data_IF_636706871994
#
_entry.id   IF_636706871994
#
_cell.length_a   1.000
_cell.length_b   1.000
_cell.length_c   1.000
_cell.angle_alpha   90.00
_cell.angle_beta   90.00
_cell.angle_gamma   90.00
#
_symmetry.space_group_name_H-M   'P 1'
#
loop_
_entity.id
_entity.type
_entity.pdbx_description
1 polymer ?
#
# COMPACT_ATOMS: atom_id res chain seq x y z
N UNK A 1 8.18 10.26 34.05
CA UNK A 1 9.11 9.55 33.40
C UNK A 1 9.15 8.02 33.25
N UNK A 2 7.92 7.69 32.74
CA UNK A 2 7.45 6.40 31.72
C UNK A 2 7.14 6.36 30.38
N UNK A 3 6.53 7.78 29.79
CA UNK A 3 5.65 7.90 28.94
C UNK A 3 6.19 8.28 27.90
N UNK A 4 7.63 8.76 27.59
CA UNK A 4 8.68 8.80 26.92
C UNK A 4 9.35 7.67 26.33
N UNK A 5 9.34 6.85 27.49
CA UNK A 5 9.97 5.32 26.44
C UNK A 5 8.92 4.06 25.53
N UNK A 6 7.65 4.42 25.81
CA UNK A 6 6.30 3.84 24.99
C UNK A 6 6.69 4.71 23.99
N UNK A 7 6.42 6.15 23.31
CA UNK A 7 6.55 6.48 22.19
C UNK A 7 7.65 6.09 20.94
N UNK A 8 9.03 5.61 22.13
CA UNK A 8 9.82 5.21 21.41
C UNK A 8 9.75 3.78 20.77
N UNK A 9 9.22 3.13 21.39
CA UNK A 9 8.78 1.90 21.07
C UNK A 9 7.99 1.56 19.88
N UNK A 10 6.68 2.50 20.14
CA UNK A 10 5.94 2.74 19.37
C UNK A 10 6.39 3.13 17.59
N UNK A 11 7.13 3.80 17.33
CA UNK A 11 8.01 4.18 16.22
C UNK A 11 8.54 2.83 15.35
N UNK A 12 9.21 1.96 16.08
CA UNK A 12 9.70 0.53 15.52
C UNK A 12 9.10 -0.44 15.79
N UNK A 13 7.43 -0.34 16.19
CA UNK A 13 6.60 -1.39 16.13
C UNK A 13 6.33 -0.89 14.74
N UNK A 14 6.42 -1.71 13.70
CA UNK A 14 5.63 -2.56 12.63
C UNK A 14 4.29 -2.22 12.85
N UNK A 15 3.09 -1.09 12.44
CA UNK A 15 1.86 -0.56 12.39
C UNK A 15 1.52 -2.08 11.61
N UNK A 16 0.84 -2.73 12.30
CA UNK A 16 0.17 -3.66 11.84
C UNK A 16 -0.84 -3.34 10.50
N UNK A 17 -0.43 -2.44 9.73
CA UNK A 17 -1.31 -2.18 8.44
C UNK A 17 -1.72 -2.99 7.75
N UNK A 18 -3.15 -3.07 7.41
CA UNK A 18 -3.76 -4.37 6.67
C UNK A 18 -4.00 -3.89 5.22
N UNK A 19 -2.98 -4.20 4.23
CA UNK A 19 -3.41 -3.61 2.95
C UNK A 19 -4.96 -3.84 2.49
N UNK A 20 -5.32 -3.14 1.49
CA UNK A 20 -6.33 -3.20 0.69
C UNK A 20 -6.09 -4.58 -0.15
N UNK A 21 -6.36 -5.85 -0.23
CA UNK A 21 -6.79 -6.75 -0.63
C UNK A 21 -7.26 -6.95 -2.02
N UNK A 22 -6.89 -6.71 -3.06
CA UNK A 22 -7.15 -7.05 -4.56
C UNK A 22 -7.71 -8.37 -4.78
N UNK A 23 -7.39 -9.30 -4.20
CA UNK A 23 -7.99 -10.77 -4.06
C UNK A 23 -9.16 -11.11 -3.37
N UNK A 24 -9.85 -11.81 -3.00
CA UNK A 24 -11.25 -12.39 -2.18
C UNK A 24 -10.90 -13.80 -1.66
N UNK A 25 -10.15 -14.81 -2.47
CA UNK A 25 -10.16 -15.76 -1.99
C UNK A 25 -9.29 -16.33 -1.72
N UNK A 26 -8.38 -15.16 -0.56
CA UNK A 26 -7.37 -15.84 -0.13
C UNK A 26 -7.77 -16.58 1.54
N UNK A 27 -7.21 -17.60 2.09
CA UNK A 27 -7.33 -18.44 2.85
C UNK A 27 -6.60 -17.61 4.14
N UNK A 28 -7.24 -18.48 5.17
CA UNK A 28 -6.84 -17.89 6.74
C UNK A 28 -4.81 -17.54 6.59
N UNK A 29 -4.67 -18.98 6.00
CA UNK A 29 -3.09 -18.84 5.63
C UNK A 29 -2.26 -18.57 5.20
N UNK A 30 -3.07 -17.93 4.05
CA UNK A 30 -2.37 -17.00 3.00
C UNK A 30 -2.38 -15.92 3.74
N UNK A 31 -3.40 -15.56 3.90
CA UNK A 31 -3.89 -13.83 4.65
C UNK A 31 -2.74 -13.47 5.76
N UNK A 32 -2.45 -14.90 6.38
CA UNK A 32 -1.56 -14.79 7.37
C UNK A 32 -0.11 -14.61 6.63
N UNK A 33 0.47 -15.16 5.97
CA UNK A 33 1.49 -15.31 5.13
C UNK A 33 2.04 -13.95 4.15
N UNK A 34 0.95 -13.33 4.12
CA UNK A 34 1.21 -11.44 3.28
C UNK A 34 2.16 -10.86 4.17
N UNK A 35 3.34 -10.39 3.49
CA UNK A 35 4.34 -9.75 3.94
C UNK A 35 4.74 -8.66 2.31
N UNK A 36 5.32 -7.54 2.89
CA UNK A 36 5.52 -6.15 2.02
C UNK A 36 6.49 -6.67 1.01
N UNK A 37 6.87 -6.21 -0.32
CA UNK A 37 7.65 -6.79 -1.37
C UNK A 37 8.08 -5.91 -2.09
N UNK A 38 7.55 -5.23 -2.45
CA UNK A 38 8.07 -3.84 -3.42
C UNK A 38 7.02 -2.84 -3.04
N UNK A 39 7.22 -1.63 -3.72
CA UNK A 39 6.70 -0.47 -4.02
C UNK A 39 6.16 0.15 -5.36
N UNK A 40 5.00 0.31 -5.61
CA UNK A 40 4.94 1.20 -7.08
C UNK A 40 4.45 2.59 -6.46
N UNK A 41 4.35 3.33 -7.82
CA UNK A 41 4.02 5.09 -7.59
C UNK A 41 2.92 5.28 -8.90
N UNK A 42 2.11 6.45 -8.52
CA UNK A 42 1.59 7.01 -9.69
C UNK A 42 1.92 8.34 -9.42
N UNK A 43 2.13 9.50 -10.47
CA UNK A 43 1.70 10.86 -10.08
C UNK A 43 1.28 11.75 -11.38
N UNK A 44 0.27 11.09 -12.17
CA UNK A 44 -0.43 11.66 -12.53
C UNK A 44 -2.13 11.92 -12.95
N UNK A 45 -2.61 10.92 -12.02
CA UNK A 45 -4.11 10.60 -11.59
C UNK A 45 -4.94 12.53 -11.09
N UNK A 46 -5.84 12.74 -11.79
CA UNK A 46 -6.69 13.61 -11.16
C UNK A 46 -7.83 13.73 -10.24
N UNK A 47 -7.75 12.41 -9.85
CA UNK A 47 -8.81 12.07 -8.60
C UNK A 47 -8.61 11.02 -7.68
N UNK A 48 -8.95 10.99 -6.75
CA UNK A 48 -8.86 10.22 -5.97
C UNK A 48 -9.07 8.69 -6.38
N UNK A 49 -10.06 8.56 -7.04
CA UNK A 49 -10.67 6.98 -7.93
C UNK A 49 -9.61 6.93 -9.10
N UNK A 50 -9.51 7.54 -9.91
CA UNK A 50 -8.39 7.69 -10.94
C UNK A 50 -6.51 6.72 -10.04
N UNK A 51 -6.75 7.68 -9.41
CA UNK A 51 -5.28 7.33 -8.43
C UNK A 51 -5.35 5.73 -8.02
N UNK A 52 -6.57 5.70 -7.46
CA UNK A 52 -6.90 4.21 -6.38
C UNK A 52 -6.82 3.43 -8.06
N UNK A 53 -7.47 3.35 -8.92
CA UNK A 53 -7.85 2.29 -10.02
C UNK A 53 -6.24 2.01 -10.55
N UNK A 54 -5.43 3.18 -10.86
CA UNK A 54 -3.90 3.00 -10.95
C UNK A 54 -3.08 2.36 -10.29
N UNK A 55 -3.30 2.03 -9.03
CA UNK A 55 -2.30 1.43 -7.74
C UNK A 55 -3.37 0.07 -8.38
N UNK A 56 -4.23 -0.39 -8.20
CA UNK A 56 -5.14 -1.63 -8.27
C UNK A 56 -4.64 -2.53 -9.82
N UNK A 57 -4.50 -1.64 -10.96
CA UNK A 57 -4.24 -2.13 -12.08
C UNK A 57 -2.75 -2.80 -11.99
N UNK A 58 -1.92 -1.61 -11.42
CA UNK A 58 -0.13 -1.72 -10.92
C UNK A 58 0.23 -3.31 -9.82
N UNK A 59 -0.86 -3.45 -8.93
CA UNK A 59 -0.93 -4.46 -7.88
C UNK A 59 -0.65 -5.81 -8.90
N UNK A 60 -2.17 -5.52 -9.07
CA UNK A 60 -2.42 -6.78 -10.03
C UNK A 60 -1.17 -6.89 -10.86
N UNK A 61 -0.52 -6.33 -11.79
CA UNK A 61 0.57 -6.44 -12.98
C UNK A 61 1.60 -6.62 -12.28
N UNK A 62 1.99 -6.39 -10.83
CA UNK A 62 2.89 -6.86 -10.34
C UNK A 62 2.73 -8.25 -9.82
N UNK A 63 1.34 -9.05 -9.95
CA UNK A 63 1.06 -10.18 -9.24
C UNK A 63 0.83 -9.89 -7.29
N UNK A 64 0.96 -9.35 -6.97
CA UNK A 64 0.13 -8.80 -5.63
C UNK A 64 -0.44 -8.62 -5.32
N UNK A 65 -1.03 -9.14 -4.25
CA UNK A 65 -2.17 -9.77 -3.38
C UNK A 65 -3.24 -9.23 -3.13
N UNK A 66 -2.09 -7.53 -2.61
CA UNK A 66 -2.89 -6.56 -1.98
C UNK A 66 -2.29 -5.08 -2.40
N UNK A 67 -2.52 -3.91 -1.80
CA UNK A 67 -1.35 -2.62 -1.61
C UNK A 67 -1.83 -2.17 -0.53
N UNK A 68 -1.06 -1.20 0.04
CA UNK A 68 -1.23 -0.20 1.38
C UNK A 68 -0.36 1.53 0.50
N UNK A 69 -1.47 2.39 0.28
CA UNK A 69 -1.21 3.44 -0.12
C UNK A 69 0.11 3.70 0.78
N UNK A 70 1.15 4.09 1.12
CA UNK A 70 1.38 4.52 2.33
C UNK A 70 2.14 6.39 2.26
N UNK A 71 1.57 7.00 0.97
CA UNK A 71 2.06 8.54 0.99
C UNK A 71 0.99 8.98 -0.33
N UNK A 72 0.08 10.34 -0.27
CA UNK A 72 -0.22 10.71 -1.13
C UNK A 72 -0.45 12.19 -1.23
N UNK A 73 0.53 12.77 -2.37
CA UNK A 73 0.60 13.93 -2.71
C UNK A 73 0.11 14.73 -3.59
N UNK A 74 -0.85 15.56 -3.18
CA UNK A 74 -1.48 16.71 -4.24
C UNK A 74 -0.86 17.51 -4.62
N UNK A 75 -0.57 18.31 -5.97
CA UNK A 75 -0.01 18.82 -6.49
C UNK A 75 -0.91 20.16 -7.09
N UNK A 76 -0.91 21.25 -6.54
CA UNK A 76 -1.63 22.55 -7.02
C UNK A 76 -1.19 22.38 -8.24
N UNK A 77 -2.71 23.24 -9.18
CA UNK A 77 -2.55 22.94 -10.72
C UNK A 77 -1.29 23.70 -11.07
N UNK A 78 -0.77 23.11 -12.11
CA UNK A 78 -0.01 23.92 -13.29
C UNK A 78 -1.12 24.82 -13.98
N UNK A 79 -0.16 25.98 -14.92
CA UNK A 79 -0.93 26.26 -15.76
C UNK A 79 -2.40 26.01 -16.78
N UNK A 80 -2.21 24.67 -16.51
CA UNK A 80 -3.49 24.05 -17.50
C UNK A 80 -4.70 23.88 -16.72
N UNK A 81 -4.37 23.83 -15.07
CA UNK A 81 -5.94 24.02 -14.03
C UNK A 81 -6.26 22.83 -13.80
N UNK A 82 -5.78 21.77 -14.09
CA UNK A 82 -5.89 20.15 -13.18
C UNK A 82 -4.69 20.09 -12.07
N UNK A 83 -5.38 19.61 -10.88
CA UNK A 83 -5.19 18.94 -9.64
C UNK A 83 -4.30 17.50 -10.33
N UNK A 84 -3.29 17.65 -10.00
CA UNK A 84 -2.57 16.26 -10.13
C UNK A 84 -2.18 15.02 -9.14
N UNK A 85 -2.57 14.21 -8.80
CA UNK A 85 -2.35 13.59 -7.33
C UNK A 85 -1.18 12.42 -7.86
N UNK A 86 -0.86 12.31 -6.79
CA UNK A 86 0.54 11.56 -6.93
C UNK A 86 0.49 10.58 -5.61
N UNK A 87 1.07 9.32 -5.48
CA UNK A 87 0.91 8.71 -4.96
C UNK A 87 1.68 7.34 -4.85
N UNK A 88 2.33 6.80 -3.55
CA UNK A 88 3.47 5.60 -3.30
C UNK A 88 2.39 4.84 -2.87
N UNK A 89 3.12 3.21 -3.23
CA UNK A 89 1.87 1.93 -2.74
C UNK A 89 2.69 1.19 -2.39
N UNK A 90 2.57 0.60 -0.71
CA UNK A 90 3.16 -1.03 -0.73
C UNK A 90 2.70 -2.12 -1.36
N UNK A 91 3.52 -3.17 -2.19
CA UNK A 91 3.01 -4.11 -2.87
C UNK A 91 3.21 -5.01 -1.86
N UNK A 92 2.24 -6.01 -1.43
CA UNK A 92 1.89 -7.50 -0.63
C UNK A 92 1.77 -8.28 -1.54
N UNK A 93 2.59 -9.52 -1.24
CA UNK A 93 2.88 -11.19 -1.71
C UNK A 93 2.46 -12.13 -0.92
N UNK A 94 1.97 -13.18 -1.11
CA UNK A 94 2.11 -14.02 -0.05
C UNK A 94 3.71 -14.33 -0.33
N UNK A 95 3.58 -15.34 1.11
CA UNK A 95 4.79 -15.79 1.28
C UNK A 95 4.76 -17.18 1.00
N UNK A 96 4.81 -18.12 -0.17
CA UNK A 96 4.29 -19.45 -0.25
C UNK A 96 4.77 -20.56 0.23
N UNK A 97 5.92 -19.98 0.53
CA UNK A 97 6.83 -21.74 1.67
C UNK A 97 5.89 -21.00 2.87
N UNK A 98 5.70 -20.24 3.27
CA UNK A 98 4.80 -20.21 4.66
C UNK A 98 3.73 -20.36 4.41
N UNK A 99 2.85 -20.27 3.35
CA UNK A 99 1.14 -20.69 2.83
C UNK A 99 1.12 -21.90 2.91
N UNK A 100 2.21 -22.38 2.11
CA UNK A 100 1.67 -23.62 1.48
C UNK A 100 2.97 -24.89 1.93
N UNK A 101 3.47 -24.77 2.78
CA UNK A 101 4.55 -25.89 3.41
C UNK A 101 3.97 -26.50 4.85
#
# INVERSE_FOLDING_TARGET
MKELINDVISIFTPQNVKPVLVRADLTHRELSSIHPVGFTSVSWATSMEELTDAIVKKTLAAGAVGYHITDVESHEPGHDGQHVMAATATLYHINSKVAYD
#
